data_IF_358860550629
#
_entry.id   IF_358860550629
#
_cell.length_a   1.000
_cell.length_b   1.000
_cell.length_c   1.000
_cell.angle_alpha   90.00
_cell.angle_beta   90.00
_cell.angle_gamma   90.00
#
_symmetry.space_group_name_H-M   'P 1'
#
loop_
_entity.id
_entity.type
_entity.pdbx_description
1 polymer ?
#
# COMPACT_ATOMS: atom_id res chain seq x y z
N UNK A 1 -4.44 6.23 7.23
CA UNK A 1 -4.79 6.80 9.00
C UNK A 1 -3.97 6.97 9.51
N UNK A 2 -3.00 6.06 10.23
CA UNK A 2 -1.98 6.31 10.70
C UNK A 2 -0.92 7.47 10.83
N UNK A 3 -1.14 8.13 9.60
CA UNK A 3 0.17 9.30 8.90
C UNK A 3 -0.86 10.04 9.23
N UNK A 4 -2.21 10.54 8.91
CA UNK A 4 -3.46 11.42 8.71
C UNK A 4 -3.35 11.90 10.21
N UNK A 5 -3.01 11.10 10.97
CA UNK A 5 -3.02 10.96 12.57
C UNK A 5 -1.17 11.48 13.01
N UNK A 6 -0.57 11.55 12.49
CA UNK A 6 0.76 11.72 12.90
C UNK A 6 1.20 10.71 13.97
N UNK A 7 0.97 9.41 13.57
CA UNK A 7 1.39 8.56 14.58
C UNK A 7 1.97 7.13 13.83
N UNK A 8 3.19 6.73 14.43
CA UNK A 8 3.15 5.51 13.88
C UNK A 8 2.34 4.06 13.44
N UNK A 9 2.33 3.50 12.26
CA UNK A 9 1.43 2.56 12.20
C UNK A 9 1.76 1.26 12.75
N UNK A 10 0.86 0.71 13.44
CA UNK A 10 1.28 -0.36 14.37
C UNK A 10 0.09 -1.62 13.72
N UNK A 11 0.29 -2.48 14.19
CA UNK A 11 -0.43 -4.13 13.84
C UNK A 11 -1.71 -4.18 14.64
N UNK A 12 -1.97 -2.99 15.23
CA UNK A 12 -3.31 -3.17 16.23
C UNK A 12 -3.96 -2.60 15.54
N UNK A 13 -4.06 -1.49 14.42
CA UNK A 13 -4.75 -0.41 13.35
C UNK A 13 -5.42 -1.43 12.87
N UNK A 14 -4.63 -2.53 12.23
CA UNK A 14 -5.35 -3.33 11.27
C UNK A 14 -4.88 -5.25 11.63
N UNK A 15 -5.70 -5.48 13.00
CA UNK A 15 -5.05 -6.55 13.68
C UNK A 15 -5.52 -7.74 12.95
N UNK A 16 -6.67 -7.93 12.10
CA UNK A 16 -6.93 -9.50 11.41
C UNK A 16 -7.32 -8.92 9.55
N UNK A 17 -5.93 -9.42 9.12
CA UNK A 17 -6.02 -9.08 7.51
C UNK A 17 -5.90 -10.41 6.64
N UNK A 18 -7.17 -10.57 5.54
CA UNK A 18 -7.60 -11.07 5.06
C UNK A 18 -7.03 -11.14 3.37
N UNK A 19 -5.96 -11.88 3.25
CA UNK A 19 -4.97 -11.43 1.83
C UNK A 19 -5.50 -12.76 0.97
N UNK A 20 -6.43 -12.28 -0.08
CA UNK A 20 -6.77 -13.21 -0.92
C UNK A 20 -5.97 -13.81 -2.10
N UNK A 21 -6.11 -14.90 -2.28
CA UNK A 21 -5.03 -15.65 -3.10
C UNK A 21 -5.50 -16.54 -4.32
N UNK A 22 -6.70 -16.40 -4.08
CA UNK A 22 -7.70 -16.81 -5.33
C UNK A 22 -8.70 -18.43 -4.38
N UNK A 23 -9.32 -18.86 -5.66
CA UNK A 23 -10.16 -20.30 -5.55
C UNK A 23 -11.07 -20.22 -4.03
N UNK A 24 -11.48 -18.90 -3.56
CA UNK A 24 -12.04 -19.11 -2.44
C UNK A 24 -11.51 -19.19 -1.38
N UNK A 25 -9.68 -18.86 -1.53
CA UNK A 25 -9.17 -19.23 -0.46
C UNK A 25 -8.04 -17.71 -0.08
N UNK A 26 -8.08 -17.50 0.96
CA UNK A 26 -7.73 -15.87 1.90
C UNK A 26 -6.55 -16.65 2.70
N UNK A 27 -5.07 -15.43 2.80
CA UNK A 27 -4.04 -16.19 3.74
C UNK A 27 -4.81 -14.82 5.17
N UNK A 28 -5.03 -15.71 5.91
CA UNK A 28 -5.17 -15.11 7.47
C UNK A 28 -4.13 -14.48 7.81
N UNK A 29 -4.16 -13.34 8.49
CA UNK A 29 -2.97 -12.22 8.88
C UNK A 29 -3.67 -11.69 10.72
N UNK A 30 -3.14 -12.42 11.47
CA UNK A 30 -3.33 -11.96 12.57
C UNK A 30 -2.46 -10.94 13.73
N UNK A 31 -2.66 -10.07 13.79
CA UNK A 31 -1.41 -8.88 14.46
C UNK A 31 -0.31 -9.02 13.99
N UNK A 32 -0.07 -8.93 12.48
CA UNK A 32 1.09 -9.46 11.57
C UNK A 32 1.89 -10.43 11.12
N UNK A 33 0.81 -11.83 11.91
CA UNK A 33 1.62 -12.81 11.79
C UNK A 33 0.47 -13.62 10.70
N UNK A 34 1.08 -14.31 9.83
CA UNK A 34 0.42 -15.24 8.48
C UNK A 34 0.32 -16.58 9.84
N UNK A 35 -1.38 -17.08 9.73
CA UNK A 35 -1.56 -18.45 10.58
C UNK A 35 -2.00 -19.39 9.31
N UNK A 36 -1.72 -19.11 8.40
CA UNK A 36 -2.06 -20.02 7.33
C UNK A 36 -2.93 -19.60 5.95
N UNK A 37 -3.03 -20.73 5.17
CA UNK A 37 -4.18 -20.05 3.99
C UNK A 37 -5.56 -21.17 4.46
N UNK A 38 -6.57 -20.32 4.05
CA UNK A 38 -7.78 -21.05 4.83
C UNK A 38 -8.96 -20.20 3.91
N UNK A 39 -9.96 -21.50 3.13
CA UNK A 39 -11.11 -21.23 2.85
C UNK A 39 -12.37 -20.46 3.84
N UNK A 40 -13.33 -19.73 3.17
CA UNK A 40 -14.47 -19.04 4.08
C UNK A 40 -14.54 -19.70 5.33
N UNK A 41 -15.01 -21.32 5.31
CA UNK A 41 -15.47 -21.95 5.97
C UNK A 41 -14.57 -22.60 7.52
N UNK A 42 -13.18 -22.62 6.76
CA UNK A 42 -12.20 -23.08 7.70
C UNK A 42 -11.96 -21.73 9.05
N UNK A 43 -12.00 -20.38 8.07
CA UNK A 43 -11.58 -19.28 8.75
C UNK A 43 -12.79 -18.94 10.39
N UNK A 44 -14.31 -18.94 9.46
CA UNK A 44 -15.10 -18.83 10.36
C UNK A 44 -15.38 -19.85 11.28
N UNK A 45 -14.89 -21.45 10.93
CA UNK A 45 -15.38 -22.14 12.35
C UNK A 45 -13.93 -22.30 13.20
N UNK A 46 -12.68 -22.47 12.39
CA UNK A 46 -11.35 -22.05 13.58
C UNK A 46 -11.10 -21.09 14.54
N UNK A 47 -11.01 -20.12 13.47
CA UNK A 47 -9.96 -18.74 13.63
C UNK A 47 -11.23 -17.77 13.64
N UNK A 48 -12.32 -17.71 13.27
CA UNK A 48 -13.43 -16.56 14.02
C UNK A 48 -13.18 -16.25 15.48
N UNK A 49 -12.92 -16.84 16.24
CA UNK A 49 -13.02 -16.68 17.61
C UNK A 49 -11.06 -16.11 17.80
N UNK A 50 -10.54 -16.50 17.39
CA UNK A 50 -9.04 -16.16 17.56
C UNK A 50 -8.66 -14.54 16.92
N UNK A 51 -9.36 -14.57 15.49
CA UNK A 51 -9.86 -13.33 15.20
C UNK A 51 -10.30 -12.30 16.09
N UNK A 52 -11.25 -13.22 16.34
CA UNK A 52 -11.77 -11.61 17.80
C UNK A 52 -10.99 -10.91 18.96
N UNK A 53 -10.73 -12.33 19.65
CA UNK A 53 -9.82 -12.26 20.50
C UNK A 53 -8.89 -11.16 20.12
N UNK A 54 -7.87 -11.25 18.98
CA UNK A 54 -6.83 -10.60 18.83
C UNK A 54 -7.67 -8.49 18.40
N UNK A 55 -8.88 -8.85 17.59
CA UNK A 55 -9.55 -7.44 17.71
C UNK A 55 -9.38 -7.20 19.48
N UNK A 56 -10.28 -7.89 20.19
CA UNK A 56 -10.49 -7.07 21.75
C UNK A 56 -9.25 -6.49 22.20
N UNK A 57 -8.41 -7.68 21.98
CA UNK A 57 -6.73 -7.38 22.54
C UNK A 57 -6.30 -5.82 21.97
N UNK A 58 -6.27 -5.83 20.50
CA UNK A 58 -6.03 -4.82 19.72
C UNK A 58 -6.56 -3.19 20.30
N UNK A 59 -8.09 -3.56 20.55
CA UNK A 59 -8.85 -2.76 20.72
C UNK A 59 -8.73 -2.08 22.23
N UNK A 60 -8.52 -3.12 23.18
CA UNK A 60 -8.17 -2.64 24.87
C UNK A 60 -6.63 -1.90 24.32
N UNK A 61 -5.60 -2.38 23.91
CA UNK A 61 -4.15 -1.94 23.72
C UNK A 61 -4.25 -0.44 23.27
N UNK A 62 -4.86 -0.33 22.02
CA UNK A 62 -5.38 1.44 21.74
C UNK A 62 -6.02 2.17 22.02
N UNK A 63 -7.19 1.79 23.71
CA UNK A 63 -7.92 2.53 24.11
C UNK A 63 -7.48 3.03 25.61
N UNK A 64 -6.25 2.09 25.28
CA UNK A 64 -4.88 2.56 26.52
C UNK A 64 -4.36 3.53 26.19
N UNK A 65 -4.01 3.77 25.22
CA UNK A 65 -2.95 4.79 24.51
C UNK A 65 -3.57 6.08 24.15
N UNK A 66 -4.88 6.16 23.21
CA UNK A 66 -5.62 7.21 22.86
C UNK A 66 -7.13 7.26 23.44
N UNK A 67 -6.77 8.23 23.35
CA UNK A 67 -8.54 9.58 24.00
C UNK A 67 -9.63 8.98 23.12
N UNK A 68 -9.33 9.17 21.89
CA UNK A 68 -10.08 8.73 20.72
C UNK A 68 -9.51 7.34 19.80
N UNK A 69 -10.87 6.75 19.47
CA UNK A 69 -10.17 5.70 18.40
C UNK A 69 -11.42 6.06 17.09
N UNK A 70 -11.30 6.20 16.02
CA UNK A 70 -12.05 5.62 15.11
C UNK A 70 -12.06 4.45 14.38
N UNK A 71 -13.02 3.87 14.40
CA UNK A 71 -13.14 2.86 13.59
C UNK A 71 -13.36 2.65 12.02
N UNK A 72 -12.93 2.44 11.01
CA UNK A 72 -13.32 2.11 9.92
C UNK A 72 -14.24 0.75 9.94
N UNK A 73 -15.34 0.57 9.54
CA UNK A 73 -15.75 -0.67 9.27
C UNK A 73 -15.43 -1.17 7.77
N UNK A 74 -15.14 -2.46 7.35
CA UNK A 74 -15.43 -2.86 6.15
C UNK A 74 -16.14 -3.34 4.92
N UNK A 75 -16.66 -2.69 3.90
CA UNK A 75 -17.96 -3.00 3.31
C UNK A 75 -19.04 -2.55 3.91
N UNK A 76 -19.97 -3.56 3.38
CA UNK A 76 -21.68 -2.79 3.98
C UNK A 76 -21.15 -3.49 5.53
N UNK A 77 -22.36 -2.97 6.66
CA UNK A 77 -22.60 -3.10 7.77
C UNK A 77 -23.47 -4.12 7.44
N UNK A 78 -24.39 -4.07 6.67
CA UNK A 78 -25.72 -5.30 6.66
C UNK A 78 -25.07 -6.61 5.86
N UNK A 79 -24.63 -7.00 6.04
CA UNK A 79 -24.29 -8.43 5.25
C UNK A 79 -24.75 -9.35 6.08
N UNK A 80 -26.62 -9.60 6.09
CA UNK A 80 -27.52 -10.39 6.40
C UNK A 80 -27.16 -11.79 7.03
N UNK A 81 -26.71 -12.42 5.94
CA UNK A 81 -25.59 -14.13 5.27
C UNK A 81 -24.64 -14.30 6.37
N UNK A 82 -24.11 -13.34 6.86
CA UNK A 82 -23.13 -13.64 7.62
C UNK A 82 -22.99 -12.78 9.22
N UNK A 83 -24.08 -12.07 9.59
CA UNK A 83 -24.25 -11.23 10.91
C UNK A 83 -23.99 -11.76 12.04
N UNK A 84 -23.92 -13.31 12.69
CA UNK A 84 -23.65 -14.17 13.50
C UNK A 84 -21.99 -13.95 13.22
N UNK A 85 -21.28 -13.61 12.17
CA UNK A 85 -19.68 -13.86 12.24
C UNK A 85 -19.05 -12.68 11.57
N UNK A 86 -20.08 -11.43 11.55
CA UNK A 86 -18.99 -10.33 11.02
C UNK A 86 -18.17 -9.87 12.25
N UNK A 87 -16.69 -9.55 12.02
CA UNK A 87 -16.09 -8.64 12.80
C UNK A 87 -15.49 -7.77 11.96
N UNK A 88 -15.94 -7.14 10.74
CA UNK A 88 -15.45 -6.33 10.00
C UNK A 88 -16.26 -4.68 10.60
N UNK A 89 -17.84 -5.01 11.29
CA UNK A 89 -18.68 -3.54 11.16
C UNK A 89 -19.24 -3.63 12.86
N UNK A 90 -20.12 -4.20 12.67
CA UNK A 90 -21.45 -4.08 13.98
C UNK A 90 -20.90 -4.89 15.38
N UNK A 91 -20.48 -6.19 14.93
CA UNK A 91 -20.34 -6.33 16.19
C UNK A 91 -18.66 -5.50 17.29
N UNK A 92 -17.86 -5.10 15.76
CA UNK A 92 -16.63 -4.43 16.78
C UNK A 92 -17.79 -2.51 17.09
N UNK A 93 -18.51 -2.04 16.59
CA UNK A 93 -19.31 -1.57 17.39
C UNK A 93 -19.90 -1.28 18.45
N UNK A 94 -20.38 -3.00 18.60
CA UNK A 94 -21.06 -2.64 20.10
C UNK A 94 -19.63 -3.37 20.66
N UNK A 95 -18.42 -3.66 20.87
CA UNK A 95 -17.54 -4.35 21.61
C UNK A 95 -16.92 -3.07 21.97
N UNK A 96 -16.61 -2.17 21.11
CA UNK A 96 -16.29 -0.73 21.28
C UNK A 96 -17.13 0.37 22.01
N UNK A 97 -18.35 -0.17 22.87
CA UNK A 97 -19.63 0.82 22.60
C UNK A 97 -19.88 2.39 21.68
N UNK A 98 -19.08 2.14 20.70
CA UNK A 98 -18.81 2.95 19.58
C UNK A 98 -20.22 3.69 18.92
N UNK A 99 -20.35 4.91 18.46
CA UNK A 99 -21.72 5.49 17.76
C UNK A 99 -20.59 5.63 16.19
N UNK A 100 -22.09 4.85 15.33
CA UNK A 100 -21.64 4.92 13.58
C UNK A 100 -22.20 6.18 13.01
N UNK A 101 -21.31 6.12 12.00
CA UNK A 101 -21.47 6.91 10.94
C UNK A 101 -21.98 6.22 9.97
N UNK A 102 -23.13 6.34 9.09
CA UNK A 102 -22.63 5.58 7.90
C UNK A 102 -22.97 6.76 6.86
N UNK A 103 -21.49 6.28 6.30
CA UNK A 103 -20.98 6.90 5.24
C UNK A 103 -21.46 6.05 3.68
N UNK A 104 -21.86 6.60 2.60
CA UNK A 104 -22.63 6.74 1.38
C UNK A 104 -22.14 7.08 0.41
N UNK A 105 -21.32 6.36 -0.47
CA UNK A 105 -20.37 6.66 -1.99
C UNK A 105 -21.78 6.88 -3.10
N UNK A 106 -21.94 8.23 -3.36
CA UNK A 106 -22.82 8.29 -4.11
C UNK A 106 -22.94 8.02 -5.38
N UNK A 107 -21.48 8.32 -5.95
CA UNK A 107 -21.02 8.24 -7.31
C UNK A 107 -21.50 6.57 -7.89
N UNK A 108 -21.65 5.56 -7.31
CA UNK A 108 -22.16 4.20 -7.64
C UNK A 108 -23.68 4.36 -8.00
N UNK A 109 -23.79 5.74 -8.11
CA UNK A 109 -25.28 5.82 -7.94
C UNK A 109 -26.86 5.45 -6.82
N UNK A 110 -27.68 5.54 -7.07
CA UNK A 110 -28.63 4.51 -5.87
C UNK A 110 -28.45 4.95 -4.31
N UNK A 111 -27.95 6.14 -4.29
CA UNK A 111 -27.26 5.95 -2.32
C UNK A 111 -28.83 6.01 -1.50
N UNK A 112 -29.90 6.68 -2.22
CA UNK A 112 -31.08 6.57 -1.02
C UNK A 112 -31.33 5.39 -0.43
N UNK A 113 -31.56 4.41 -2.20
CA UNK A 113 -32.21 3.00 -1.81
C UNK A 113 -30.85 2.39 -0.84
N UNK A 114 -29.76 2.36 -1.00
CA UNK A 114 -28.61 2.01 -0.54
C UNK A 114 -28.83 2.66 0.91
N UNK A 115 -28.68 3.46 1.54
CA UNK A 115 -29.16 3.58 2.89
C UNK A 115 -30.46 3.28 3.58
N UNK A 116 -31.44 3.30 3.29
CA UNK A 116 -32.65 2.83 3.03
C UNK A 116 -32.49 1.25 3.57
N UNK A 117 -32.05 0.45 2.69
CA UNK A 117 -31.85 -1.11 2.30
C UNK A 117 -30.93 -1.08 3.29
N UNK A 118 -30.17 -0.58 3.94
CA UNK A 118 -28.97 -0.77 4.91
C UNK A 118 -29.76 -0.89 6.14
N UNK A 119 -30.22 0.24 6.44
CA UNK A 119 -31.26 0.31 7.46
C UNK A 119 -32.30 -0.69 7.39
N UNK A 120 -32.83 -0.91 7.21
CA UNK A 120 -33.93 -1.90 7.12
C UNK A 120 -33.34 -3.02 7.34
N UNK A 121 -32.09 -3.27 6.68
CA UNK A 121 -31.81 -4.77 7.11
C UNK A 121 -31.31 -5.03 8.13
N UNK A 122 -30.43 -4.02 8.95
CA UNK A 122 -29.83 -4.13 10.23
C UNK A 122 -31.40 -4.42 11.14
N UNK A 123 -30.45 -5.10 12.28
CA UNK A 123 -32.00 -5.20 13.28
C UNK A 123 -31.45 -4.47 14.61
N UNK A 124 -32.82 -4.20 15.63
CA UNK A 124 -32.98 -3.00 16.24
C UNK A 124 -31.36 -2.92 17.48
N UNK A 125 -30.98 -3.37 17.19
CA UNK A 125 -29.72 -4.10 18.05
C UNK A 125 -28.46 -3.35 17.65
N UNK A 126 -28.53 -3.37 16.00
CA UNK A 126 -27.51 -2.91 15.24
C UNK A 126 -27.97 -1.21 14.85
N UNK A 127 -29.22 -0.97 14.80
CA UNK A 127 -29.75 0.29 14.04
C UNK A 127 -29.49 1.31 15.47
N UNK A 128 -29.32 0.67 16.58
CA UNK A 128 -29.50 1.62 17.75
C UNK A 128 -27.97 2.30 17.88
N UNK A 129 -27.04 2.02 17.18
CA UNK A 129 -26.03 1.93 16.83
C UNK A 129 -25.51 3.08 16.38
N UNK A 130 -26.44 3.34 15.26
CA UNK A 130 -26.26 4.69 14.13
C UNK A 130 -26.87 5.57 14.60
N UNK A 131 -26.39 6.52 14.41
CA UNK A 131 -26.25 8.12 15.19
C UNK A 131 -26.47 8.85 14.02
N UNK A 132 -25.78 9.06 12.58
CA UNK A 132 -25.94 9.95 11.38
C UNK A 132 -25.57 8.91 10.18
N UNK A 133 -25.57 9.86 9.09
CA UNK A 133 -25.03 9.72 7.75
C UNK A 133 -24.93 10.56 7.07
N UNK A 134 -23.47 10.26 5.96
CA UNK A 134 -22.88 11.34 5.65
C UNK A 134 -23.02 10.82 4.39
N UNK A 135 -23.50 11.72 2.88
CA UNK A 135 -23.09 11.24 1.72
C UNK A 135 -21.92 11.85 0.73
N UNK A 136 -21.28 11.11 0.48
CA UNK A 136 -19.24 11.24 -0.07
C UNK A 136 -19.60 11.52 -1.28
N UNK A 137 -18.47 12.06 -1.85
CA UNK A 137 -18.30 12.09 -3.36
C UNK A 137 -19.72 12.59 -4.62
N UNK A 138 -20.07 13.67 -4.15
CA UNK A 138 -20.79 14.19 -4.50
C UNK A 138 -20.55 15.02 -5.64
N UNK A 139 -21.38 15.31 -6.50
CA UNK A 139 -21.22 15.95 -8.02
C UNK A 139 -22.33 17.18 -8.49
N UNK A 140 -22.42 17.96 -8.11
CA UNK A 140 -23.79 18.97 -8.46
C UNK A 140 -23.87 19.74 -7.32
N UNK A 141 -25.60 20.07 -7.36
CA UNK A 141 -26.03 21.00 -7.20
C UNK A 141 -27.06 20.25 -5.95
N UNK A 142 -26.36 21.24 -4.79
CA UNK A 142 -26.94 20.39 -3.59
C UNK A 142 -28.66 20.84 -3.13
N UNK A 143 -29.11 21.38 -3.44
CA UNK A 143 -30.59 22.18 -3.87
C UNK A 143 -31.66 21.27 -3.87
N UNK A 144 -30.77 20.42 -5.56
CA UNK A 144 -31.57 19.15 -5.66
C UNK A 144 -31.57 17.93 -4.67
N UNK A 145 -31.08 17.90 -4.37
CA UNK A 145 -30.39 16.56 -3.15
C UNK A 145 -31.06 16.67 -1.98
N UNK A 146 -31.30 18.27 -1.79
CA UNK A 146 -31.98 18.08 -0.51
C UNK A 146 -33.06 17.09 -0.01
N UNK A 147 -34.32 17.27 -1.01
CA UNK A 147 -35.43 15.99 -0.68
C UNK A 147 -35.60 14.93 -0.28
N UNK A 148 -34.32 14.38 -0.69
CA UNK A 148 -33.88 13.00 -0.71
C UNK A 148 -33.08 12.98 0.71
N UNK A 149 -32.20 13.96 0.98
CA UNK A 149 -31.67 13.97 2.67
C UNK A 149 -32.64 13.68 3.37
N UNK A 150 -33.83 14.90 3.20
CA UNK A 150 -35.09 15.19 4.17
C UNK A 150 -36.01 13.27 4.44
N UNK A 151 -35.87 13.02 3.52
CA UNK A 151 -36.15 11.39 3.14
C UNK A 151 -35.42 9.83 4.22
N UNK A 152 -34.14 10.53 3.94
CA UNK A 152 -33.79 9.45 4.62
C UNK A 152 -33.70 9.92 6.27
N UNK A 153 -33.72 11.03 6.60
CA UNK A 153 -33.34 11.01 8.12
C UNK A 153 -35.14 11.08 8.23
N UNK A 154 -35.87 10.52 7.73
CA UNK A 154 -37.25 10.46 8.02
C UNK A 154 -37.65 8.59 8.07
N UNK A 155 -36.68 8.19 7.12
CA UNK A 155 -36.35 6.70 7.55
C UNK A 155 -35.46 5.77 8.21
N UNK A 156 -34.41 6.99 8.38
CA UNK A 156 -33.55 6.42 9.43
C UNK A 156 -33.75 6.86 11.00
N UNK A 157 -34.38 7.88 11.11
CA UNK A 157 -34.63 8.51 12.64
C UNK A 157 -33.44 9.79 13.04
N UNK A 158 -31.99 9.08 11.98
CA UNK A 158 -31.21 9.93 12.51
C UNK A 158 -30.50 10.94 11.30
N UNK A 159 -29.86 12.09 11.84
CA UNK A 159 -29.58 13.19 10.70
C UNK A 159 -28.69 12.91 9.63
N UNK A 160 -28.76 13.48 8.76
CA UNK A 160 -27.52 13.60 8.06
C UNK A 160 -26.81 14.83 7.45
N UNK A 161 -25.36 13.89 8.75
CA UNK A 161 -24.73 15.31 8.70
C UNK A 161 -24.35 16.20 7.64
N UNK A 162 -24.24 15.69 6.67
CA UNK A 162 -23.55 16.50 5.79
C UNK A 162 -23.63 15.46 3.85
N UNK A 163 -22.86 16.64 3.42
CA UNK A 163 -22.75 16.26 1.69
C UNK A 163 -21.73 16.51 1.41
N UNK A 164 -20.42 15.35 1.61
CA UNK A 164 -19.40 15.52 1.34
C UNK A 164 -18.85 15.95 -0.54
N UNK A 165 -18.02 16.78 -1.12
CA UNK A 165 -17.95 17.07 -2.34
C UNK A 165 -16.77 16.20 -3.00
N UNK A 166 -17.20 15.91 -4.19
CA UNK A 166 -15.65 15.14 -4.72
C UNK A 166 -14.90 16.35 -5.39
N UNK A 167 -14.03 16.28 -4.71
CA UNK A 167 -13.08 17.33 -5.19
C UNK A 167 -11.22 16.20 -5.91
N UNK A 168 -11.43 17.07 -7.49
CA UNK A 168 -10.30 16.40 -8.34
C UNK A 168 -8.51 16.67 -8.11
N UNK A 169 -8.69 17.96 -6.99
CA UNK A 169 -7.04 17.85 -6.47
C UNK A 169 -6.62 17.14 -5.64
N UNK A 170 -7.75 16.29 -5.07
CA UNK A 170 -7.10 15.45 -3.93
C UNK A 170 -6.37 14.26 -4.62
N UNK A 171 -5.30 14.34 -3.89
CA UNK A 171 -4.67 12.91 -4.16
C UNK A 171 -4.12 12.11 -2.84
N UNK A 172 -4.88 11.33 -2.86
CA UNK A 172 -4.38 10.20 -1.33
C UNK A 172 -3.65 9.03 -2.45
N UNK A 173 -3.04 8.42 -1.60
CA UNK A 173 -2.33 7.15 -2.39
C UNK A 173 -3.26 6.20 -2.13
N UNK A 174 -2.92 4.82 -3.15
CA UNK A 174 -4.60 3.97 -3.47
C UNK A 174 -4.14 2.68 -2.34
N UNK A 175 -5.08 2.50 -2.20
CA UNK A 175 -4.95 1.39 -1.25
C UNK A 175 -4.86 -0.40 -1.51
N UNK A 176 -5.57 -0.72 -3.14
CA UNK A 176 -5.14 -1.84 -3.85
C UNK A 176 -5.35 -2.07 -4.67
N UNK A 177 -4.22 -2.55 -5.95
CA UNK A 177 -3.78 -3.03 -6.84
C UNK A 177 -4.61 -3.17 -7.74
N UNK A 178 -6.43 -3.34 -7.48
CA UNK A 178 -7.33 -3.06 -8.56
C UNK A 178 -7.27 -1.49 -9.09
N UNK A 179 -6.56 -0.64 -8.49
CA UNK A 179 -6.83 0.52 -8.91
C UNK A 179 -5.76 1.01 -10.04
N UNK A 180 -4.52 0.10 -10.37
CA UNK A 180 -3.79 -0.32 -11.26
C UNK A 180 -4.37 -0.39 -12.92
N UNK A 181 -5.55 -0.67 -12.58
CA UNK A 181 -6.60 -1.13 -13.82
C UNK A 181 -6.76 0.19 -14.51
N UNK A 182 -7.57 0.97 -13.40
CA UNK A 182 -8.24 2.78 -14.16
C UNK A 182 -7.21 3.50 -14.11
N UNK A 183 -6.12 3.39 -13.40
CA UNK A 183 -5.34 4.66 -13.10
C UNK A 183 -4.38 4.85 -14.78
N UNK A 184 -4.76 6.14 -14.86
CA UNK A 184 -4.35 6.72 -15.93
C UNK A 184 -2.75 7.73 -15.85
N UNK A 185 -1.32 6.99 -15.95
CA UNK A 185 -0.25 7.53 -15.94
C UNK A 185 0.28 8.12 -17.24
N UNK A 186 0.59 9.48 -16.49
CA UNK A 186 1.18 10.37 -17.59
C UNK A 186 2.72 10.00 -18.39
N UNK A 187 2.27 9.56 -19.84
CA UNK A 187 3.61 8.78 -20.63
C UNK A 187 3.84 9.86 -21.92
N UNK A 188 3.54 11.36 -21.11
CA UNK A 188 4.19 12.50 -22.05
C UNK A 188 4.94 13.51 -21.45
N UNK A 189 6.20 12.93 -21.01
CA UNK A 189 6.92 13.28 -19.94
C UNK A 189 8.68 13.67 -20.07
N UNK A 190 9.33 14.11 -20.34
CA UNK A 190 10.90 14.35 -20.16
C UNK A 190 11.58 12.77 -19.69
N UNK A 191 11.38 12.36 -19.20
CA UNK A 191 11.63 11.34 -18.15
C UNK A 191 10.47 9.93 -18.27
N UNK A 192 11.22 9.01 -18.52
CA UNK A 192 10.00 8.04 -18.38
C UNK A 192 10.29 6.67 -17.80
N UNK A 193 9.87 6.61 -16.62
CA UNK A 193 10.31 5.16 -16.21
C UNK A 193 8.79 4.26 -16.33
N UNK A 194 10.01 2.85 -16.85
CA UNK A 194 9.15 2.01 -17.17
C UNK A 194 9.14 0.95 -15.79
N UNK A 195 7.70 0.71 -15.43
CA UNK A 195 7.39 -0.10 -14.24
C UNK A 195 6.73 -1.19 -14.70
N UNK A 196 7.45 -2.64 -14.38
CA UNK A 196 6.67 -3.66 -14.80
C UNK A 196 5.89 -3.97 -13.54
N UNK A 197 4.58 -4.48 -14.46
CA UNK A 197 3.35 -5.15 -14.24
C UNK A 197 3.32 -6.42 -14.08
N UNK A 198 4.00 -6.94 -12.75
CA UNK A 198 4.69 -8.20 -12.83
C UNK A 198 2.86 -8.78 -12.59
N UNK A 199 2.21 -10.25 -12.65
CA UNK A 199 1.52 -10.80 -12.34
C UNK A 199 0.88 -10.21 -10.74
N UNK A 200 1.49 -10.68 -10.12
CA UNK A 200 1.18 -10.56 -8.89
C UNK A 200 2.12 -9.43 -7.83
N UNK A 201 1.59 -8.44 -8.72
CA UNK A 201 2.25 -7.05 -7.97
C UNK A 201 1.81 -6.72 -6.85
N UNK A 202 2.76 -6.13 -5.84
CA UNK A 202 2.52 -6.17 -4.53
C UNK A 202 3.12 -4.50 -4.15
N UNK A 203 2.19 -4.07 -3.64
CA UNK A 203 2.98 -2.46 -3.01
C UNK A 203 3.57 -1.28 -4.36
N UNK A 204 2.94 -1.58 -5.16
CA UNK A 204 2.89 -0.20 -6.07
C UNK A 204 3.32 1.20 -5.99
N UNK A 205 2.55 1.03 -4.96
CA UNK A 205 2.56 2.83 -4.20
C UNK A 205 4.03 3.19 -3.57
N UNK A 206 5.04 1.95 -4.32
CA UNK A 206 6.50 2.43 -3.99
C UNK A 206 6.41 3.78 -5.07
N UNK A 207 6.25 3.59 -6.31
CA UNK A 207 6.39 4.66 -7.34
C UNK A 207 5.46 5.84 -7.42
N UNK A 208 4.60 5.74 -6.39
CA UNK A 208 3.52 7.35 -6.35
C UNK A 208 4.72 8.31 -6.12
N UNK A 209 5.60 8.58 -5.50
CA UNK A 209 6.31 9.52 -5.00
C UNK A 209 6.66 10.37 -6.95
N UNK A 210 7.12 9.09 -7.82
CA UNK A 210 7.40 9.94 -9.10
C UNK A 210 6.16 10.54 -10.15
N UNK A 211 4.86 10.21 -9.48
CA UNK A 211 3.73 11.28 -9.82
C UNK A 211 3.69 12.47 -10.32
N UNK A 212 4.14 12.69 -8.65
CA UNK A 212 4.59 13.95 -7.75
C UNK A 212 5.63 15.18 -8.46
N UNK A 213 6.64 14.05 -9.98
CA UNK A 213 7.63 14.89 -10.39
C UNK A 213 7.42 15.81 -11.30
N UNK A 214 7.15 16.50 -11.93
CA UNK A 214 5.97 17.14 -13.05
C UNK A 214 6.85 17.15 -14.70
N UNK A 215 8.46 16.57 -14.89
CA UNK A 215 9.13 16.03 -15.21
C UNK A 215 8.99 14.22 -15.72
N UNK A 216 8.30 13.97 -14.66
CA UNK A 216 8.37 12.18 -14.92
C UNK A 216 7.35 11.35 -14.62
N UNK A 217 7.03 10.90 -15.67
CA UNK A 217 6.43 9.73 -16.41
C UNK A 217 6.29 8.16 -15.90
N UNK A 218 5.25 7.64 -16.02
CA UNK A 218 5.41 6.16 -15.87
C UNK A 218 4.49 5.28 -16.55
N UNK A 219 5.52 4.46 -17.12
CA UNK A 219 4.97 3.58 -18.22
C UNK A 219 4.62 2.17 -17.61
N UNK A 220 3.31 1.31 -17.30
CA UNK A 220 3.02 0.34 -16.64
C UNK A 220 3.45 -1.13 -18.11
N UNK A 221 4.70 -2.06 -18.24
CA UNK A 221 4.77 -2.78 -18.95
C UNK A 221 4.23 -4.16 -18.58
N UNK A 222 3.48 -4.55 -19.09
CA UNK A 222 2.90 -6.08 -19.20
C UNK A 222 3.59 -6.75 -19.68
N UNK A 223 3.89 -8.43 -19.20
CA UNK A 223 4.67 -9.19 -19.62
C UNK A 223 3.99 -9.68 -21.12
N UNK A 224 3.63 -8.86 -21.79
CA UNK A 224 3.18 -8.89 -23.53
C UNK A 224 3.71 -7.69 -24.00
N UNK A 225 4.01 -6.83 -23.53
CA UNK A 225 3.90 -5.65 -23.64
C UNK A 225 5.58 -5.32 -24.62
N UNK A 226 6.28 -4.52 -24.78
CA UNK A 226 7.40 -3.78 -25.54
C UNK A 226 7.60 -2.84 -24.52
N UNK A 227 8.82 -2.69 -24.07
CA UNK A 227 9.55 -2.12 -22.80
C UNK A 227 9.23 -0.75 -23.54
N UNK A 228 9.87 -0.39 -25.03
CA UNK A 228 9.96 1.03 -25.66
C UNK A 228 11.09 1.85 -25.17
N UNK A 229 10.72 3.14 -25.21
CA UNK A 229 12.05 4.33 -25.13
C UNK A 229 11.49 4.79 -23.31
N UNK A 230 12.46 3.98 -22.48
CA UNK A 230 12.63 4.54 -21.58
C UNK A 230 13.79 4.89 -20.82
N UNK A 231 13.80 5.50 -19.56
CA UNK A 231 15.37 6.03 -18.87
C UNK A 231 15.46 5.18 -17.86
N UNK A 232 14.85 4.27 -17.30
CA UNK A 232 14.75 3.20 -16.00
C UNK A 232 14.07 2.47 -16.01
N UNK A 233 14.31 1.34 -15.82
CA UNK A 233 13.02 0.11 -15.36
C UNK A 233 13.32 0.07 -13.88
N UNK A 234 12.10 0.24 -13.27
CA UNK A 234 11.40 -0.53 -11.92
C UNK A 234 11.52 -1.97 -11.56
N UNK A 235 11.35 -2.92 -11.16
CA UNK A 235 11.17 -4.18 -11.10
C UNK A 235 10.24 -3.75 -9.50
N UNK A 236 8.98 -4.04 -9.32
CA UNK A 236 8.46 -3.50 -8.07
C UNK A 236 8.28 -5.31 -7.38
N UNK A 237 8.07 -5.19 -5.97
CA UNK A 237 7.49 -6.13 -5.11
C UNK A 237 6.07 -6.99 -6.10
N UNK A 238 6.23 -8.70 -5.26
CA UNK A 238 5.56 -9.16 -6.00
C UNK A 238 5.05 -9.89 -4.80
N UNK A 239 4.03 -10.89 -4.26
CA UNK A 239 3.10 -11.35 -3.37
C UNK A 239 3.82 -13.25 -4.07
N UNK A 240 4.91 -13.53 -4.95
CA UNK A 240 5.30 -14.50 -5.44
C UNK A 240 6.53 -14.47 -6.68
N UNK A 241 7.73 -14.38 -5.83
CA UNK A 241 8.83 -13.91 -6.94
C UNK A 241 9.08 -14.67 -7.68
N UNK A 242 9.07 -16.41 -7.51
CA UNK A 242 9.05 -17.52 -8.30
C UNK A 242 8.47 -17.60 -9.63
N UNK A 243 7.24 -17.33 -8.88
CA UNK A 243 6.32 -17.39 -9.99
C UNK A 243 6.26 -16.50 -11.09
N UNK A 244 6.05 -15.30 -11.04
CA UNK A 244 6.63 -13.51 -11.73
C UNK A 244 8.01 -13.80 -12.52
N UNK A 245 9.04 -14.10 -11.88
CA UNK A 245 10.44 -14.50 -12.45
C UNK A 245 10.07 -15.81 -13.16
N UNK A 246 9.51 -16.61 -13.24
CA UNK A 246 8.74 -17.59 -14.39
C UNK A 246 8.31 -16.80 -15.59
N UNK A 247 6.91 -16.37 -15.37
CA UNK A 247 5.92 -15.82 -15.97
C UNK A 247 7.02 -14.69 -17.20
N UNK A 248 8.09 -13.98 -16.65
CA UNK A 248 9.16 -13.22 -17.52
C UNK A 248 9.82 -13.86 -18.06
N UNK A 249 9.61 -14.80 -17.82
CA UNK A 249 10.80 -15.57 -18.53
C UNK A 249 10.04 -16.65 -19.98
N UNK A 250 9.14 -17.00 -19.52
CA UNK A 250 8.32 -17.56 -20.38
C UNK A 250 7.69 -17.01 -21.76
N UNK A 251 7.88 -15.22 -21.16
CA UNK A 251 6.60 -14.11 -22.05
C UNK A 251 8.36 -13.71 -22.66
N UNK A 252 9.34 -14.19 -22.51
CA UNK A 252 10.52 -13.45 -23.30
C UNK A 252 11.02 -11.89 -22.77
N UNK A 253 10.10 -11.08 -21.36
CA UNK A 253 10.42 -9.85 -21.42
C UNK A 253 11.75 -9.58 -20.47
N UNK A 254 12.29 -11.09 -19.87
CA UNK A 254 12.87 -11.30 -19.12
C UNK A 254 14.63 -10.65 -20.32
N UNK A 255 14.65 -11.39 -20.86
CA UNK A 255 15.87 -11.29 -21.92
C UNK A 255 15.67 -9.73 -22.65
N UNK A 256 14.48 -9.34 -22.48
CA UNK A 256 14.43 -7.40 -23.35
C UNK A 256 15.17 -6.85 -21.72
N UNK A 257 14.33 -6.95 -20.47
CA UNK A 257 15.05 -6.30 -19.52
C UNK A 257 16.57 -6.55 -19.37
N UNK A 258 16.95 -7.62 -19.38
CA UNK A 258 18.51 -8.09 -19.63
C UNK A 258 19.49 -7.28 -20.50
N UNK A 259 18.83 -7.33 -21.77
CA UNK A 259 19.16 -6.39 -22.55
C UNK A 259 19.11 -4.89 -22.37
N UNK A 260 18.52 -4.36 -22.15
CA UNK A 260 18.05 -2.76 -21.58
C UNK A 260 18.97 -2.55 -19.94
N UNK A 261 19.54 -3.49 -19.22
CA UNK A 261 20.10 -3.34 -18.17
C UNK A 261 21.34 -3.07 -18.42
N UNK A 262 21.92 -3.17 -19.83
CA UNK A 262 23.51 -2.84 -20.31
C UNK A 262 23.35 -1.21 -20.78
N UNK A 263 22.17 -0.28 -20.54
CA UNK A 263 22.06 0.92 -21.37
C UNK A 263 21.67 1.83 -20.16
N UNK A 264 20.63 1.62 -19.39
CA UNK A 264 19.58 2.18 -18.04
C UNK A 264 19.68 1.59 -17.08
N UNK A 265 19.60 2.50 -16.38
CA UNK A 265 19.06 1.57 -14.88
C UNK A 265 17.97 0.97 -14.32
N UNK A 266 18.65 0.01 -13.48
CA UNK A 266 17.24 -1.26 -13.61
C UNK A 266 17.63 -1.40 -11.85
N UNK A 267 15.81 -1.42 -11.52
CA UNK A 267 16.21 -1.13 -10.02
C UNK A 267 15.29 -2.56 -9.66
N UNK A 268 15.44 -3.09 -8.39
CA UNK A 268 14.34 -3.93 -8.08
C UNK A 268 13.88 -3.76 -6.31
N UNK A 269 13.06 -4.30 -6.21
CA UNK A 269 12.15 -3.75 -4.69
C UNK A 269 11.79 -4.90 -4.16
N UNK A 270 12.40 -5.37 -3.07
CA UNK A 270 11.75 -6.76 -2.81
C UNK A 270 11.49 -8.30 -3.34
N UNK A 271 10.31 -8.20 -3.96
CA UNK A 271 10.21 -9.40 -4.87
C UNK A 271 10.75 -9.01 -5.91
N UNK A 272 10.78 -8.02 -6.50
CA UNK A 272 12.17 -7.33 -7.64
C UNK A 272 13.25 -7.16 -7.65
N UNK A 273 14.21 -6.93 -6.46
CA UNK A 273 15.32 -7.94 -5.71
C UNK A 273 15.62 -8.52 -5.99
N UNK A 274 14.66 -9.67 -5.76
CA UNK A 274 14.80 -11.35 -5.92
C UNK A 274 15.13 -11.72 -7.13
N UNK A 275 14.51 -10.93 -7.81
CA UNK A 275 13.85 -11.66 -9.51
C UNK A 275 15.49 -10.79 -10.15
N UNK A 276 15.96 -9.71 -9.75
CA UNK A 276 17.18 -9.45 -10.12
C UNK A 276 18.30 -10.49 -9.93
N UNK A 277 18.53 -11.12 -8.75
CA UNK A 277 19.57 -12.11 -8.52
C UNK A 277 19.89 -12.80 -9.81
N UNK A 278 20.88 -13.93 -9.22
CA UNK A 278 20.77 -15.56 -9.77
C UNK A 278 20.37 -16.28 -9.95
N UNK A 279 19.36 -16.65 -8.68
CA UNK A 279 18.80 -17.67 -7.65
C UNK A 279 18.02 -17.33 -7.07
N UNK A 280 16.65 -17.68 -6.86
CA UNK A 280 15.92 -17.92 -6.36
C UNK A 280 15.55 -19.09 -5.74
N UNK A 281 15.66 -19.16 -4.60
CA UNK A 281 15.69 -20.83 -3.78
C UNK A 281 14.27 -20.74 -3.07
N UNK A 282 13.34 -21.90 -3.38
CA UNK A 282 12.30 -21.99 -2.80
C UNK A 282 11.95 -23.71 -3.01
N UNK A 283 13.02 -24.15 -1.95
CA UNK A 283 12.92 -26.16 -1.97
C UNK A 283 11.53 -26.54 -1.38
N UNK A 284 10.82 -25.77 -0.37
CA UNK A 284 9.42 -25.69 0.41
C UNK A 284 8.69 -25.42 -0.45
N UNK A 285 8.47 -24.78 -1.95
CA UNK A 285 7.60 -24.34 -2.65
C UNK A 285 6.88 -23.73 -1.63
N UNK A 286 7.49 -22.50 -0.63
CA UNK A 286 6.12 -21.71 0.18
C UNK A 286 5.41 -20.64 -0.81
N UNK A 287 6.25 -19.66 -1.59
CA UNK A 287 6.38 -18.44 -2.61
C UNK A 287 5.38 -19.77 -3.84
N UNK A 288 5.43 -20.62 -4.64
CA UNK A 288 4.71 -20.85 -5.54
C UNK A 288 4.82 -22.54 -6.33
N UNK A 289 4.49 -23.76 -6.61
CA UNK A 289 4.59 -24.50 -7.50
C UNK A 289 5.89 -24.73 -8.26
N UNK A 290 6.64 -23.62 -8.78
CA UNK A 290 7.53 -23.82 -9.19
C UNK A 290 8.76 -23.78 -8.26
N UNK A 291 9.15 -23.99 -7.14
CA UNK A 291 9.86 -23.62 -6.33
C UNK A 291 10.93 -22.85 -6.99
N UNK A 292 12.14 -23.71 -6.59
CA UNK A 292 13.76 -22.92 -6.75
C UNK A 292 13.72 -22.69 -8.71
N UNK A 293 13.85 -21.36 -8.75
CA UNK A 293 14.30 -21.22 -10.61
C UNK A 293 15.49 -20.07 -10.22
N UNK A 294 15.90 -20.14 -11.77
CA UNK A 294 16.60 -18.61 -12.32
C UNK A 294 16.12 -17.33 -12.06
N UNK A 295 16.69 -16.46 -11.54
CA UNK A 295 16.60 -15.31 -11.40
C UNK A 295 16.58 -14.24 -12.73
N UNK A 296 16.75 -12.76 -13.13
CA UNK A 296 17.71 -12.87 -14.39
C UNK A 296 18.78 -12.40 -14.69
N UNK A 297 19.81 -12.88 -13.30
CA UNK A 297 21.35 -12.38 -13.62
C UNK A 297 21.91 -11.25 -13.33
N UNK A 298 21.47 -10.62 -13.30
CA UNK A 298 21.66 -8.95 -13.39
C UNK A 298 22.41 -8.63 -11.91
N UNK A 299 21.78 -9.25 -10.91
CA UNK A 299 22.36 -9.39 -9.69
C UNK A 299 23.26 -10.33 -9.12
N UNK A 300 24.47 -9.95 -8.57
CA UNK A 300 25.36 -11.56 -8.43
C UNK A 300 24.88 -11.93 -6.75
N UNK A 301 23.64 -12.19 -6.54
CA UNK A 301 22.75 -12.31 -5.35
C UNK A 301 22.36 -13.74 -5.78
N UNK A 302 21.99 -14.80 -4.50
CA UNK A 302 21.08 -15.43 -4.36
C UNK A 302 19.79 -15.35 -3.11
N UNK A 303 18.74 -15.42 -3.35
CA UNK A 303 17.61 -15.68 -2.18
C UNK A 303 17.18 -16.74 -2.29
N UNK A 304 16.88 -17.21 -0.75
CA UNK A 304 16.33 -18.02 -0.10
C UNK A 304 15.30 -17.83 0.75
N UNK A 305 14.39 -18.81 0.63
CA UNK A 305 12.27 -18.67 1.59
C UNK A 305 12.77 -19.62 2.47
N UNK A 306 13.83 -19.83 3.80
CA UNK A 306 14.16 -20.05 4.76
C UNK A 306 13.21 -19.43 6.01
N UNK A 307 13.25 -18.57 5.67
CA UNK A 307 12.19 -17.74 7.65
C UNK A 307 10.93 -18.77 7.66
N UNK A 308 10.77 -18.82 8.98
CA UNK A 308 9.55 -19.63 9.05
C UNK A 308 8.57 -18.12 9.17
N UNK A 309 8.86 -16.90 10.03
CA UNK A 309 8.05 -15.93 9.99
C UNK A 309 8.37 -14.34 9.26
N UNK A 310 7.37 -13.85 8.41
CA UNK A 310 7.47 -12.66 7.54
C UNK A 310 8.29 -11.67 8.60
N UNK A 311 8.76 -10.77 7.82
CA UNK A 311 9.10 -9.58 8.70
C UNK A 311 8.26 -8.43 8.22
N UNK A 312 7.55 -7.89 8.79
CA UNK A 312 6.39 -6.57 8.65
C UNK A 312 7.05 -5.72 9.81
N UNK A 313 8.18 -4.95 9.77
CA UNK A 313 8.78 -3.80 10.53
C UNK A 313 9.35 -2.08 9.59
N UNK A 314 8.90 -1.17 10.66
CA UNK A 314 9.49 0.10 10.30
C UNK A 314 10.85 0.32 10.21
N UNK A 315 11.34 0.48 9.36
CA UNK A 315 12.57 0.48 8.59
C UNK A 315 13.70 1.69 8.41
N UNK A 316 15.26 1.59 9.00
CA UNK A 316 15.76 3.03 8.82
C UNK A 316 16.94 2.53 8.54
N UNK A 317 18.07 3.25 7.77
CA UNK A 317 19.56 2.88 6.98
C UNK A 317 20.39 3.81 6.96
N UNK A 318 21.60 3.87 6.64
CA UNK A 318 22.38 5.09 5.75
C UNK A 318 23.19 4.59 4.70
N UNK A 319 23.05 5.50 3.80
CA UNK A 319 24.16 5.13 2.13
C UNK A 319 25.42 5.28 2.18
N UNK A 320 25.88 4.22 1.97
CA UNK A 320 27.58 3.89 2.68
C UNK A 320 27.87 4.71 1.21
N UNK A 321 29.60 4.25 1.87
CA UNK A 321 30.42 5.31 0.81
C UNK A 321 31.01 4.65 0.16
N UNK A 322 30.86 3.23 0.20
CA UNK A 322 31.05 2.25 -1.06
C UNK A 322 30.66 1.79 -2.19
N UNK A 323 29.52 2.53 -2.33
CA UNK A 323 28.43 2.31 -3.61
C UNK A 323 29.39 1.55 -4.90
N UNK A 324 28.86 0.52 -5.61
CA UNK A 324 29.91 0.64 -6.95
C UNK A 324 28.63 0.79 -8.02
N UNK A 325 28.88 0.40 -9.28
CA UNK A 325 28.42 0.77 -10.43
C UNK A 325 27.68 2.31 -10.61
N UNK A 326 26.27 2.17 -10.95
CA UNK A 326 25.74 3.70 -11.18
C UNK A 326 25.29 4.32 -9.54
N UNK A 327 24.86 3.42 -9.20
CA UNK A 327 24.74 3.90 -7.68
C UNK A 327 25.23 4.52 -7.12
N UNK A 328 26.95 4.63 -6.75
CA UNK A 328 27.69 5.20 -6.43
C UNK A 328 28.21 6.50 -7.30
N UNK A 329 27.97 6.53 -8.83
CA UNK A 329 27.42 7.89 -8.74
C UNK A 329 26.54 8.86 -8.46
N UNK A 330 25.22 8.03 -8.90
CA UNK A 330 23.62 8.66 -8.20
C UNK A 330 23.96 9.10 -7.33
N UNK A 331 24.26 8.24 -6.16
CA UNK A 331 24.13 8.94 -4.75
C UNK A 331 25.61 9.06 -3.38
N UNK A 332 26.42 9.73 -4.80
CA UNK A 332 27.75 9.86 -4.20
C UNK A 332 27.45 11.12 -2.61
N UNK A 333 26.75 11.98 -3.42
CA UNK A 333 25.96 13.55 -2.80
C UNK A 333 25.29 13.42 -1.53
N UNK A 334 24.63 12.20 -1.06
CA UNK A 334 24.50 11.79 -0.23
C UNK A 334 24.68 10.95 0.97
N UNK A 335 25.93 10.18 0.62
CA UNK A 335 26.48 9.11 1.52
C UNK A 335 26.55 9.33 2.89
N UNK A 336 26.49 8.90 4.17
CA UNK A 336 25.86 9.04 4.97
C UNK A 336 24.71 9.23 5.53
N UNK A 337 24.03 9.94 4.81
CA UNK A 337 22.50 9.95 4.85
C UNK A 337 21.47 9.10 5.38
N UNK A 338 20.53 9.17 6.23
CA UNK A 338 19.42 8.48 6.66
C UNK A 338 18.28 8.23 5.42
N UNK A 339 18.04 6.99 5.20
CA UNK A 339 16.87 6.63 4.65
C UNK A 339 15.66 5.66 5.20
N UNK A 340 14.88 5.74 4.84
CA UNK A 340 13.74 5.17 5.64
C UNK A 340 12.78 4.20 4.64
N UNK A 341 12.28 3.16 5.65
CA UNK A 341 11.74 2.23 4.81
C UNK A 341 10.40 1.33 5.48
N UNK A 342 10.05 0.62 4.67
CA UNK A 342 9.38 -0.57 5.50
C UNK A 342 9.72 -1.76 5.12
N UNK A 343 9.90 -3.09 5.53
CA UNK A 343 10.46 -4.50 4.87
C UNK A 343 9.11 -5.02 5.37
N UNK A 344 8.51 -5.91 4.39
CA UNK A 344 7.79 -6.69 4.38
C UNK A 344 7.96 -8.39 3.58
N UNK A 345 9.02 -8.85 4.09
CA UNK A 345 9.41 -9.84 3.40
C UNK A 345 9.41 -11.34 3.93
N UNK A 346 9.66 -12.26 3.64
CA UNK A 346 9.96 -14.00 3.87
C UNK A 346 11.50 -14.06 3.11
N UNK A 347 11.68 -13.58 2.29
CA UNK A 347 13.25 -14.07 1.80
C UNK A 347 14.28 -13.44 2.41
N UNK A 348 15.43 -14.40 2.44
CA UNK A 348 16.99 -14.16 2.82
C UNK A 348 17.64 -13.56 1.35
N UNK A 349 18.65 -12.91 1.64
CA UNK A 349 19.33 -12.44 0.40
C UNK A 349 21.05 -12.33 0.41
N UNK A 350 21.61 -13.60 0.16
CA UNK A 350 22.70 -13.43 -0.19
C UNK A 350 23.54 -12.65 -1.05
N UNK A 351 24.77 -11.72 -0.73
CA UNK A 351 25.56 -10.91 -1.36
C UNK A 351 26.62 -11.68 -2.08
N UNK A 352 27.10 -11.95 -3.35
CA UNK A 352 28.12 -12.87 -3.78
C UNK A 352 29.11 -12.06 -4.26
N UNK A 353 29.44 -11.58 -5.14
CA UNK A 353 30.08 -10.44 -5.69
C UNK A 353 29.68 -8.72 -5.86
N UNK A 354 29.02 -8.20 -4.76
CA UNK A 354 28.44 -7.18 -5.20
C UNK A 354 28.38 -5.98 -3.90
N UNK A 355 27.98 -4.96 -3.71
CA UNK A 355 28.04 -3.92 -2.74
C UNK A 355 26.91 -3.79 -2.13
N UNK A 356 26.17 -4.05 -0.73
CA UNK A 356 25.10 -3.48 -0.30
C UNK A 356 25.08 -2.52 -0.72
N UNK A 357 23.46 -1.58 -0.80
CA UNK A 357 23.23 -0.06 -1.19
C UNK A 357 22.83 0.35 -0.19
N UNK A 358 22.81 -0.28 1.35
CA UNK A 358 22.10 0.39 2.33
C UNK A 358 23.22 -0.20 3.77
N UNK A 359 23.43 0.13 4.91
CA UNK A 359 23.79 -0.28 6.32
C UNK A 359 22.39 0.23 7.15
N UNK A 360 22.40 -1.11 7.65
CA UNK A 360 20.96 -1.05 8.82
C UNK A 360 21.19 -0.33 9.40
N UNK A 361 20.04 0.54 10.09
CA UNK A 361 20.69 1.52 11.51
C UNK A 361 19.65 0.33 12.59
N UNK A 362 18.30 0.37 11.68
CA UNK A 362 17.04 -0.58 12.09
C UNK A 362 16.44 -1.02 11.07
N UNK A 363 15.73 -2.50 11.28
CA UNK A 363 15.45 -3.36 10.45
C UNK A 363 16.04 -4.97 10.54
N UNK A 364 15.60 -5.26 9.55
CA UNK A 364 16.66 -6.34 8.82
C UNK A 364 17.35 -6.76 7.75
N UNK A 365 17.12 -6.29 6.36
CA UNK A 365 17.47 -6.30 5.48
C UNK A 365 17.68 -7.52 4.78
N UNK A 366 18.90 -7.99 4.22
CA UNK A 366 19.09 -9.01 3.26
C UNK A 366 19.48 -10.10 4.04
N UNK A 367 19.31 -10.14 5.48
CA UNK A 367 19.41 -11.42 5.96
C UNK A 367 19.12 -11.20 7.82
N UNK A 368 19.90 -11.83 8.45
CA UNK A 368 19.39 -12.39 9.99
C UNK A 368 20.27 -11.21 11.05
N UNK A 369 21.36 -11.20 9.73
CA UNK A 369 22.19 -10.07 10.81
C UNK A 369 22.06 -8.84 11.07
N UNK A 370 21.10 -8.34 9.84
CA UNK A 370 20.37 -6.80 10.35
C UNK A 370 21.23 -5.76 9.79
N UNK A 371 22.32 -6.15 8.87
CA UNK A 371 23.43 -5.24 9.13
C UNK A 371 23.62 -4.14 7.68
N UNK A 372 23.03 -4.53 6.45
CA UNK A 372 23.05 -4.23 5.38
C UNK A 372 21.79 -4.85 4.54
N UNK A 373 21.29 -3.51 3.40
CA UNK A 373 20.20 -4.31 2.99
C UNK A 373 20.71 -3.77 1.44
N UNK A 374 19.92 -4.55 0.42
CA UNK A 374 19.58 -4.18 -1.10
C UNK A 374 21.37 -5.09 -1.32
N UNK A 375 21.51 -4.32 -2.50
CA UNK A 375 22.63 -4.38 -3.75
C UNK A 375 22.76 -3.64 -4.58
N UNK A 376 23.96 -3.29 -5.52
CA UNK A 376 24.36 -2.20 -6.23
C UNK A 376 25.43 -4.00 -7.39
N UNK A 377 25.13 -3.46 -8.40
CA UNK A 377 26.08 -3.96 -9.41
C UNK A 377 26.02 -2.88 -10.89
N UNK A 378 26.85 -2.98 -11.29
CA UNK A 378 26.95 -1.99 -13.04
C UNK A 378 25.59 -1.12 -12.58
N UNK A 379 24.85 -1.20 -13.71
CA UNK A 379 23.33 -0.59 -14.13
C UNK A 379 22.21 -0.79 -12.87
N UNK A 380 23.03 -1.91 -11.57
CA UNK A 380 21.36 -1.83 -10.84
C UNK A 380 21.75 -1.96 -9.92
N UNK A 381 20.65 -1.15 -9.08
CA UNK A 381 20.39 -1.36 -7.82
C UNK A 381 18.96 -1.94 -7.12
N UNK A 382 18.89 -2.46 -5.89
CA UNK A 382 18.14 -3.10 -5.23
C UNK A 382 17.83 -2.59 -3.84
N UNK A 383 17.01 -3.15 -3.21
CA UNK A 383 17.15 -2.81 -2.08
C UNK A 383 15.40 -3.73 -1.50
N UNK A 384 14.91 -4.40 -0.05
CA UNK A 384 14.12 -4.84 0.67
C UNK A 384 12.91 -3.61 0.93
N UNK A 385 13.91 -2.51 1.47
CA UNK A 385 13.15 -1.36 1.58
C UNK A 385 11.69 -1.01 0.23
N UNK A 386 10.73 -1.20 0.97
CA UNK A 386 9.72 -0.46 0.57
C UNK A 386 9.38 1.12 0.74
N UNK A 387 8.92 2.01 -0.01
CA UNK A 387 9.46 3.64 0.24
C UNK A 387 10.52 4.75 0.13
N UNK A 388 10.91 3.61 -0.35
CA UNK A 388 12.38 3.90 -0.84
C UNK A 388 13.06 5.37 -1.34
N UNK A 389 11.77 5.21 -2.23
CA UNK A 389 11.66 6.76 -3.21
C UNK A 389 10.69 7.63 -2.39
N UNK A 390 10.17 7.40 -1.68
CA UNK A 390 9.61 8.69 -0.43
C UNK A 390 10.72 9.37 0.14
N UNK A 391 12.06 9.01 0.02
CA UNK A 391 12.80 9.33 0.92
C UNK A 391 13.21 11.03 -0.84
N UNK A 392 13.05 11.70 0.13
CA UNK A 392 13.25 12.86 -0.96
C UNK A 392 14.81 12.75 -2.04
N UNK A 393 15.71 13.33 -0.92
CA UNK A 393 16.96 13.03 -1.56
C UNK A 393 17.11 11.84 -2.07
N UNK A 394 16.96 11.07 -1.92
CA UNK A 394 17.22 9.43 -2.98
C UNK A 394 16.26 9.27 -3.72
N UNK A 395 15.78 9.57 -4.16
CA UNK A 395 14.21 10.05 -5.27
C UNK A 395 15.12 11.21 -6.21
N UNK A 396 15.36 11.97 -5.69
CA UNK A 396 15.96 13.29 -6.10
C UNK A 396 16.96 13.00 -7.17
N UNK A 397 18.22 12.36 -5.76
CA UNK A 397 19.61 12.28 -7.13
C UNK A 397 19.09 10.62 -7.80
N UNK A 398 18.53 9.90 -7.89
CA UNK A 398 18.05 8.83 -8.63
C UNK A 398 17.36 10.03 -9.97
N UNK A 399 16.73 10.77 -10.05
CA UNK A 399 15.87 11.64 -11.11
C UNK A 399 16.90 12.64 -11.63
N UNK A 400 17.90 13.07 -10.71
CA UNK A 400 19.35 14.06 -11.38
C UNK A 400 19.97 13.67 -12.38
N UNK A 401 20.23 11.84 -12.02
CA UNK A 401 21.05 11.28 -12.61
C UNK A 401 20.76 11.04 -13.64
N UNK A 402 19.10 11.00 -14.51
CA UNK A 402 18.88 11.07 -15.20
C UNK A 402 18.54 12.15 -16.80
N UNK A 403 18.21 12.66 -15.60
CA UNK A 403 18.02 14.56 -15.72
C UNK A 403 19.71 15.30 -16.41
N UNK A 404 20.54 14.71 -15.79
CA UNK A 404 21.83 15.44 -16.38
C UNK A 404 22.55 13.99 -17.64
N UNK A 405 22.07 12.90 -17.87
CA UNK A 405 22.04 12.05 -18.70
C UNK A 405 21.08 12.57 -20.29
N UNK A 406 20.12 13.00 -19.81
CA UNK A 406 18.99 13.65 -20.72
C UNK A 406 19.55 15.25 -21.35
N UNK A 407 20.30 16.04 -20.58
CA UNK A 407 20.83 17.42 -21.02
C UNK A 407 19.85 18.10 -19.79
N UNK A 408 18.58 17.94 -19.36
CA UNK A 408 17.69 18.51 -18.68
C UNK A 408 18.87 19.21 -17.52
N UNK A 409 17.37 20.18 -17.06
CA UNK A 409 18.06 20.58 -15.77
C UNK A 409 18.40 19.84 -14.20
N UNK A 410 19.23 20.04 -13.65
CA UNK A 410 19.19 19.21 -12.49
C UNK A 410 18.17 19.87 -11.61
N UNK A 411 17.10 19.22 -10.94
CA UNK A 411 16.62 19.93 -9.61
C UNK A 411 16.67 20.21 -8.48
N UNK A 412 16.55 21.15 -7.74
CA UNK A 412 16.40 21.07 -6.27
C UNK A 412 15.58 21.27 -5.71
N UNK A 413 15.27 21.57 -4.59
CA UNK A 413 14.23 22.61 -3.87
C UNK A 413 13.16 21.73 -2.22
N UNK A 414 11.99 21.69 -2.24
CA UNK A 414 11.18 21.07 -1.47
C UNK A 414 10.82 19.69 -2.09
N UNK A 415 10.12 19.03 -1.54
CA UNK A 415 9.70 17.76 -1.72
C UNK A 415 8.31 17.94 -2.41
N UNK A 416 7.97 17.53 -4.34
CA UNK A 416 6.55 18.07 -4.34
C UNK A 416 5.61 16.84 -3.76
N UNK A 417 6.14 15.29 -3.66
CA UNK A 417 5.57 14.18 -3.02
C UNK A 417 4.99 14.78 -2.03
N UNK A 418 5.86 14.66 -0.33
CA UNK A 418 5.15 15.65 0.44
C UNK A 418 4.25 17.06 0.36
N UNK A 419 4.88 17.31 -0.58
CA UNK A 419 3.89 19.08 -0.23
C UNK A 419 2.61 18.42 -1.19
N UNK A 420 2.16 17.31 -2.11
CA UNK A 420 0.98 17.10 -2.90
C UNK A 420 0.29 16.32 -1.32
N UNK A 421 0.94 15.43 -0.66
CA UNK A 421 0.28 14.77 0.32
C UNK A 421 -0.18 15.77 1.78
N UNK A 422 0.50 16.30 1.67
CA UNK A 422 -0.01 17.18 3.37
C UNK A 422 -1.03 18.14 2.31
N UNK A 423 -0.98 18.95 1.05
CA UNK A 423 -2.05 19.48 1.17
C UNK A 423 -3.56 18.79 0.58
N UNK A 424 -3.08 17.52 -0.33
CA UNK A 424 -4.44 16.52 -0.05
C UNK A 424 -5.11 16.30 1.60
N UNK A 425 -4.24 15.83 2.32
CA UNK A 425 -4.67 15.99 3.75
C UNK A 425 -5.09 16.64 4.45
N UNK A 426 -5.20 18.36 4.20
CA UNK A 426 -5.41 19.22 5.21
C UNK A 426 -6.25 19.93 4.38
N UNK A 427 -6.58 19.27 2.92
CA UNK A 427 -7.73 19.84 2.09
C UNK A 427 -9.11 18.94 2.11
N UNK A 428 -8.61 17.74 2.52
CA UNK A 428 -9.81 16.83 2.81
C UNK A 428 -10.01 17.31 3.93
N UNK A 429 -9.27 17.21 4.99
CA UNK A 429 -10.16 17.96 6.66
C UNK A 429 -11.10 19.29 6.47
N UNK A 430 -10.42 20.54 5.56
CA UNK A 430 -11.15 21.45 5.10
C UNK A 430 -12.41 20.91 4.73
N UNK A 431 -12.54 20.54 3.51
CA UNK A 431 -13.59 19.53 3.16
C UNK A 431 -14.75 18.64 4.56
N UNK A 432 -13.92 18.06 4.88
CA UNK A 432 -14.75 17.70 5.82
C UNK A 432 -15.56 18.44 7.43
N UNK A 433 -14.92 19.13 7.67
CA UNK A 433 -14.96 20.51 8.30
C UNK A 433 -15.79 21.48 8.22
N UNK A 434 -15.97 21.99 6.67
CA UNK A 434 -17.07 22.74 5.45
C UNK A 434 -18.03 22.16 5.47
N UNK A 435 -18.18 21.00 5.30
CA UNK A 435 -19.67 21.01 4.33
C UNK A 435 -20.55 19.53 5.81
N UNK A 436 -19.55 19.06 6.71
CA UNK A 436 -20.57 18.08 7.83
C UNK A 436 -20.48 18.78 9.45
N UNK A 437 -21.70 18.73 10.05
CA UNK A 437 -22.45 19.30 11.19
C UNK A 437 -21.51 18.66 12.33
N UNK A 438 -20.10 19.36 12.42
CA UNK A 438 -18.87 19.10 13.48
C UNK A 438 -19.48 18.89 14.82
N UNK A 439 -20.56 19.99 15.24
CA UNK A 439 -21.48 19.91 16.42
C UNK A 439 -21.64 18.76 16.98
N UNK A 440 -22.96 18.44 15.78
CA UNK A 440 -22.90 16.89 16.24
C UNK A 440 -21.91 15.69 16.16
N UNK A 441 -21.04 15.97 15.82
CA UNK A 441 -19.65 14.84 15.78
C UNK A 441 -19.24 15.04 17.14
N UNK A 442 -18.55 15.67 17.48
CA UNK A 442 -18.62 16.53 18.92
C UNK A 442 -18.82 15.42 19.83
N UNK A 443 -20.75 16.16 19.87
CA UNK A 443 -21.22 15.26 21.15
C UNK A 443 -21.12 13.80 21.21
N UNK A 444 -21.32 13.19 19.84
CA UNK A 444 -20.91 11.76 19.33
C UNK A 444 -19.68 11.26 20.26
N UNK A 445 -18.65 12.19 20.16
CA UNK A 445 -17.05 11.99 21.01
C UNK A 445 -17.07 12.23 21.91
N UNK A 446 -17.09 13.40 22.57
CA UNK A 446 -17.20 13.84 23.72
C UNK A 446 -18.32 13.56 25.07
N UNK A 447 -19.47 12.78 24.36
CA UNK A 447 -20.50 12.48 25.30
C UNK A 447 -21.42 13.82 26.15
N UNK A 448 -21.05 15.34 25.35
CA UNK A 448 -21.80 15.94 26.19
C UNK A 448 -23.02 16.08 26.11
#
# INVERSE_FOLDING_TARGET
>A
QAEAAMIEPSIHMNPVLLKPKGDFTSNVIIQGKSIGDMNFYDYQHKYHDTAFDAIKDSFNKLSSEYDIIVIEGAGSPAEINMRDQDIANMEIAHLADANVILIADIEMGGVFAAIAGTYVLLDDYDRSRLKATVINKFRGNLDILKPGLDRIEEITGEPVLGVLPYDETLRLPEEDSASLTTHNFDEDKDIMIGVIRLPKIANFTDIDPFEAESDVGIRMIGVNDDIGDVDAIIIPGTRNSTQDAYELQKSGLADKIIAKAHEIPVIGICGGFQILGEEIIDEEKKESKQGTIKGLGLLPITSEFKREDKIVTQSQATIPDNLCGIAGEMFKDIVGETVTGYEIHEGTSNLLNCNALLNIEKGQGNDENGLVDGACHENIFATYFHGIFNNYNFRREFLNYIRAKKGLEIQTGEDPYKAQKDYSLNKLAEIVENNLDMDIIDKLIFKE
#
